data_IF_141309020444
#
_entry.id   IF_141309020444
#
_cell.length_a   1.000
_cell.length_b   1.000
_cell.length_c   1.000
_cell.angle_alpha   90.00
_cell.angle_beta   90.00
_cell.angle_gamma   90.00
#
_symmetry.space_group_name_H-M   'P 1'
#
loop_
_entity.id
_entity.type
_entity.pdbx_description
1 polymer ?
#
# COMPACT_ATOMS: atom_id res chain seq x y z
N UNK A 1 13.48 2.92 4.87
CA UNK A 1 12.89 4.36 3.82
C UNK A 1 11.23 4.31 4.37
N UNK A 2 10.98 5.32 5.07
CA UNK A 2 9.76 5.02 5.76
C UNK A 2 8.31 5.08 4.59
N UNK A 3 7.44 4.33 5.12
CA UNK A 3 6.57 3.96 3.49
C UNK A 3 6.09 5.33 3.27
N UNK A 4 5.08 6.24 3.67
CA UNK A 4 4.66 7.43 3.70
C UNK A 4 5.88 8.22 2.58
N UNK A 5 6.83 8.18 2.87
CA UNK A 5 7.96 9.10 2.16
C UNK A 5 7.78 8.26 0.72
N UNK A 6 8.29 6.73 0.59
CA UNK A 6 8.33 6.05 -0.47
C UNK A 6 6.27 6.16 -1.40
N UNK A 7 5.28 6.51 -0.48
CA UNK A 7 4.35 6.75 -1.79
C UNK A 7 4.81 8.16 -1.86
N UNK A 8 4.86 9.28 -1.63
CA UNK A 8 5.34 10.98 -1.79
C UNK A 8 6.14 10.76 -2.97
N UNK A 9 7.04 9.88 -2.83
CA UNK A 9 8.09 10.19 -4.08
C UNK A 9 7.24 9.31 -5.54
N UNK A 10 6.94 8.10 -5.16
CA UNK A 10 6.16 7.68 -6.35
C UNK A 10 4.83 8.62 -7.42
N UNK A 11 4.46 9.62 -6.30
CA UNK A 11 2.78 10.71 -6.33
C UNK A 11 3.68 11.53 -7.53
N UNK A 12 5.45 12.17 -6.86
CA UNK A 12 5.74 12.93 -7.82
C UNK A 12 5.95 12.54 -9.18
N UNK A 13 6.14 11.03 -9.32
CA UNK A 13 6.70 10.73 -11.28
C UNK A 13 5.43 10.60 -11.61
N UNK A 14 4.42 10.24 -11.27
CA UNK A 14 3.66 9.46 -11.59
C UNK A 14 2.00 9.89 -11.52
N UNK A 15 0.96 10.43 -12.40
CA UNK A 15 -0.26 10.54 -12.05
C UNK A 15 -1.18 9.97 -13.35
N UNK A 16 -2.01 9.24 -13.44
CA UNK A 16 -2.88 8.93 -12.38
C UNK A 16 -1.62 7.71 -11.97
N UNK A 17 -2.37 7.38 -10.73
CA UNK A 17 -1.04 5.25 -9.89
C UNK A 17 -2.03 4.19 -10.32
N UNK A 18 -2.04 3.65 -11.25
CA UNK A 18 -2.51 2.36 -11.31
C UNK A 18 -0.96 1.32 -10.85
N UNK A 19 -0.10 1.50 -10.26
CA UNK A 19 0.67 0.56 -10.07
C UNK A 19 1.66 1.38 -8.88
N UNK A 20 1.41 0.79 -7.56
CA UNK A 20 2.36 1.41 -6.69
C UNK A 20 3.35 -0.19 -5.63
N UNK A 21 4.23 0.01 -5.79
CA UNK A 21 5.75 -0.78 -4.87
C UNK A 21 5.65 -0.19 -3.89
N UNK A 22 5.64 -0.75 -2.91
CA UNK A 22 6.43 -0.13 -1.22
C UNK A 22 7.33 -1.16 -0.52
N UNK A 23 7.68 -2.33 -1.29
CA UNK A 23 9.02 -2.91 -0.81
C UNK A 23 10.02 -2.64 -0.13
N UNK A 24 10.18 -3.17 0.86
CA UNK A 24 11.39 -2.49 1.75
C UNK A 24 11.30 -1.36 2.55
N UNK A 25 9.84 -0.85 2.23
CA UNK A 25 9.58 0.28 2.94
C UNK A 25 9.62 -0.12 4.62
N UNK A 26 9.44 1.01 5.83
CA UNK A 26 9.46 0.58 7.04
C UNK A 26 7.49 1.80 7.70
N UNK A 27 6.88 0.86 8.01
CA UNK A 27 5.76 1.21 8.98
C UNK A 27 6.08 1.06 9.86
N UNK A 28 5.38 2.96 10.86
CA UNK A 28 5.79 3.11 11.69
C UNK A 28 4.90 2.14 12.99
N UNK A 29 3.77 2.02 13.06
CA UNK A 29 2.99 1.05 14.09
C UNK A 29 2.71 -0.65 13.49
N UNK A 30 3.39 -0.74 12.24
CA UNK A 30 2.74 -1.80 11.67
C UNK A 30 1.49 -1.35 10.90
N UNK A 31 1.25 -0.37 10.76
CA UNK A 31 -0.03 -0.04 9.96
C UNK A 31 0.49 1.11 8.62
N UNK A 32 -0.29 0.98 7.38
CA UNK A 32 -0.36 1.29 5.74
C UNK A 32 -0.48 3.06 6.59
N UNK A 33 0.54 3.47 6.33
CA UNK A 33 0.89 5.14 5.94
C UNK A 33 1.00 5.64 4.73
N UNK A 34 0.42 6.53 4.05
CA UNK A 34 0.27 7.69 3.05
C UNK A 34 -0.50 6.88 1.63
N UNK A 35 -1.27 5.82 2.17
CA UNK A 35 -2.45 5.62 0.93
C UNK A 35 -3.55 6.68 1.17
N UNK A 36 -4.00 7.06 0.49
CA UNK A 36 -5.44 7.38 0.53
C UNK A 36 -6.73 7.12 -0.18
N UNK A 37 -7.55 7.00 -0.30
CA UNK A 37 -9.21 7.15 -0.77
C UNK A 37 -8.62 7.54 -2.40
N UNK A 38 -7.81 8.39 -3.07
CA UNK A 38 -7.28 9.60 -4.37
C UNK A 38 -6.74 7.95 -5.03
N UNK A 39 -6.45 7.16 -4.65
CA UNK A 39 -6.00 5.99 -5.70
C UNK A 39 -6.92 5.44 -6.13
N UNK A 40 -7.89 5.91 -6.87
CA UNK A 40 -9.44 4.86 -7.38
C UNK A 40 -8.52 4.21 -8.45
N UNK A 41 -7.65 4.60 -8.96
CA UNK A 41 -7.28 4.40 -10.12
C UNK A 41 -5.94 2.99 -9.81
N UNK A 42 -5.80 2.99 -8.55
CA UNK A 42 -4.46 1.87 -8.17
C UNK A 42 -5.12 0.33 -8.16
N UNK A 43 -4.77 -0.40 -9.56
CA UNK A 43 -4.98 -1.88 -9.53
C UNK A 43 -4.19 -2.77 -8.77
N UNK A 44 -2.74 -2.22 -8.60
CA UNK A 44 -1.89 -2.99 -8.03
C UNK A 44 -1.01 -2.54 -6.72
N UNK A 45 -0.61 -3.29 -5.44
CA UNK A 45 -0.16 -2.72 -4.93
C UNK A 45 0.71 -3.86 -4.43
N UNK A 46 1.76 -3.75 -4.09
CA UNK A 46 2.75 -4.68 -3.20
C UNK A 46 3.54 -3.98 -2.09
N UNK A 47 3.47 -4.44 -1.30
CA UNK A 47 3.82 -4.30 0.49
C UNK A 47 4.36 -5.42 0.52
N UNK A 48 5.73 -6.17 0.52
CA UNK A 48 6.63 -7.07 0.77
C UNK A 48 7.70 -6.19 1.73
N UNK A 49 8.08 -7.25 3.04
CA UNK A 49 9.22 -6.74 3.69
C UNK A 49 8.90 -5.48 4.69
N UNK A 50 7.32 -4.48 4.60
CA UNK A 50 6.89 -3.68 5.28
C UNK A 50 6.87 -3.17 7.29
N UNK A 51 6.84 -4.69 7.81
CA UNK A 51 6.51 -4.63 8.95
C UNK A 51 5.42 -4.29 9.23
N UNK A 52 4.42 -4.39 7.90
CA UNK A 52 2.93 -4.86 8.66
C UNK A 52 2.49 -5.86 9.38
N UNK A 53 1.54 -5.16 10.60
CA UNK A 53 1.02 -6.00 11.54
C UNK A 53 -0.65 -5.80 11.20
N UNK A 54 -0.87 -5.04 10.73
CA UNK A 54 -2.14 -4.63 10.54
C UNK A 54 -2.44 -4.59 9.12
N UNK A 55 -3.54 -4.22 8.35
CA UNK A 55 -4.20 -3.82 7.36
C UNK A 55 -5.64 -2.64 7.55
N UNK A 56 -5.80 -2.78 8.36
CA UNK A 56 -6.85 -2.02 8.87
C UNK A 56 -7.01 -0.50 8.67
N UNK A 57 -6.33 -0.02 8.25
CA UNK A 57 -5.66 1.86 7.61
C UNK A 57 -5.90 1.40 6.34
N UNK A 58 -6.03 0.73 5.56
CA UNK A 58 -5.97 0.35 4.29
C UNK A 58 -7.49 1.63 3.60
N UNK A 59 -7.43 2.02 2.90
CA UNK A 59 -8.32 2.84 2.32
C UNK A 59 -9.03 2.02 1.33
N UNK A 60 -10.69 2.89 1.05
CA UNK A 60 -11.46 2.17 -0.01
C UNK A 60 -10.38 2.16 -1.57
N UNK A 61 -10.00 0.95 -2.23
CA UNK A 61 -9.65 1.41 -3.15
C UNK A 61 -10.32 0.49 -4.58
N UNK A 62 -11.39 0.89 -5.31
CA UNK A 62 -12.39 0.03 -5.77
C UNK A 62 -11.65 -0.68 -6.83
N UNK A 63 -10.35 -0.15 -7.35
CA UNK A 63 -10.17 -1.11 -9.06
C UNK A 63 -8.93 -1.81 -8.10
N UNK A 64 -8.59 -2.15 -7.12
CA UNK A 64 -7.49 -2.74 -6.67
C UNK A 64 -7.84 -4.16 -6.27
N UNK A 65 -6.98 -4.86 -7.10
CA UNK A 65 -7.23 -6.33 -7.52
C UNK A 65 -6.23 -7.30 -6.50
N UNK A 66 -7.39 -7.12 -4.91
CA UNK A 66 -6.85 -7.86 -4.20
C UNK A 66 -6.44 -9.27 -4.26
N UNK A 67 -5.37 -9.56 -4.29
CA UNK A 67 -5.07 -11.01 -4.15
C UNK A 67 -5.18 -11.28 -2.82
N UNK A 68 -6.65 -12.05 -2.08
CA UNK A 68 -6.66 -12.45 -0.80
C UNK A 68 -5.57 -13.36 -0.87
N UNK A 69 -4.60 -13.34 0.13
CA UNK A 69 -3.76 -13.97 0.73
C UNK A 69 -4.97 -14.46 1.61
N UNK A 70 -5.66 -15.85 1.58
CA UNK A 70 -6.09 -16.23 2.57
C UNK A 70 -4.69 -16.85 3.51
N UNK A 71 -4.58 -15.96 4.37
CA UNK A 71 -3.76 -16.85 5.58
C UNK A 71 -4.61 -17.88 6.12
N UNK A 72 -4.66 -18.95 5.74
CA UNK A 72 -5.51 -20.36 6.56
C UNK A 72 -5.36 -19.69 8.03
N UNK A 73 -6.59 -19.92 8.71
CA UNK A 73 -6.68 -20.52 10.61
C UNK A 73 -5.34 -21.22 10.46
N UNK A 74 -4.59 -20.94 11.69
CA UNK A 74 -4.32 -22.04 12.52
C UNK A 74 -3.64 -21.09 13.76
#
# INVERSE_FOLDING_TARGET
>A
MDMKKRITLELRNRSPIVELVVDNSRSADGEVEGLTDEFTELEFLSVVNVGLSSLAKLPSLPKLRKRSSRTSTK
#
